data_IF_012971907158
#
_entry.id   IF_012971907158
#
_cell.length_a   1.000
_cell.length_b   1.000
_cell.length_c   1.000
_cell.angle_alpha   90.00
_cell.angle_beta   90.00
_cell.angle_gamma   90.00
#
_symmetry.space_group_name_H-M   'P 1'
#
loop_
_entity.id
_entity.type
_entity.pdbx_description
1 polymer ?
#
# COMPACT_ATOMS: atom_id res chain seq x y z
N UNK A 1 1.73 8.00 4.69
CA UNK A 1 1.33 6.60 5.60
C UNK A 1 0.52 6.66 6.99
N UNK A 2 -0.04 6.09 7.74
CA UNK A 2 -0.54 6.65 8.68
C UNK A 2 0.93 6.53 9.63
N UNK A 3 1.59 7.65 10.68
CA UNK A 3 2.73 7.63 11.39
C UNK A 3 3.73 6.34 11.98
N UNK A 4 2.52 6.00 13.04
CA UNK A 4 3.30 4.57 13.85
C UNK A 4 3.61 3.28 13.07
N UNK A 5 2.97 3.33 11.72
CA UNK A 5 4.25 2.44 10.68
C UNK A 5 5.38 2.36 10.62
N UNK A 6 5.43 3.44 10.25
CA UNK A 6 7.21 4.07 10.00
C UNK A 6 8.17 3.87 11.32
N UNK A 7 7.55 4.61 12.38
CA UNK A 7 8.02 3.87 13.84
C UNK A 7 8.51 2.35 13.77
N UNK A 8 7.29 1.63 13.72
CA UNK A 8 7.50 0.08 14.03
C UNK A 8 8.61 -0.48 13.08
N UNK A 9 8.63 0.19 11.81
CA UNK A 9 9.65 -0.36 10.59
C UNK A 9 10.97 -0.11 10.88
N UNK A 10 11.01 1.35 11.70
CA UNK A 10 12.41 1.88 11.69
C UNK A 10 12.55 0.71 12.89
N UNK A 11 11.59 0.04 14.35
CA UNK A 11 12.10 -0.77 15.12
C UNK A 11 12.58 -1.87 14.56
N UNK A 12 12.10 -2.23 13.31
CA UNK A 12 12.26 -3.69 12.79
C UNK A 12 13.49 -3.50 11.79
N UNK A 13 14.07 -2.34 11.37
CA UNK A 13 15.31 -2.27 11.07
C UNK A 13 15.08 -2.56 9.75
N UNK A 14 13.47 -2.34 9.14
CA UNK A 14 13.24 -2.46 7.68
C UNK A 14 13.19 -1.01 7.16
N UNK A 15 13.79 -1.41 5.81
CA UNK A 15 13.75 -0.01 5.09
C UNK A 15 12.83 0.66 4.19
N UNK A 16 11.47 1.60 4.88
CA UNK A 16 10.78 1.90 4.22
C UNK A 16 11.25 2.51 2.76
N UNK A 17 10.25 2.03 1.80
CA UNK A 17 10.24 2.51 -0.04
C UNK A 17 8.36 3.36 0.10
N UNK A 18 8.87 4.96 -0.38
CA UNK A 18 7.64 5.56 -0.39
C UNK A 18 6.85 5.29 -1.69
N UNK A 19 5.82 4.90 -1.94
CA UNK A 19 4.74 5.07 -2.80
C UNK A 19 4.02 6.17 -2.75
N UNK A 20 4.04 6.75 -3.95
CA UNK A 20 3.12 7.68 -4.21
C UNK A 20 1.42 7.72 -4.19
N UNK A 21 0.74 8.35 -4.05
CA UNK A 21 -0.61 8.48 -3.99
C UNK A 21 -1.59 9.52 -5.25
N UNK A 22 -1.84 9.24 -5.82
CA UNK A 22 -2.46 10.11 -6.82
C UNK A 22 -3.97 9.64 -6.74
N UNK A 23 -5.03 10.69 -7.31
CA UNK A 23 -6.98 10.76 -7.32
C UNK A 23 -7.07 9.29 -7.35
N UNK A 24 -6.34 8.13 -7.83
CA UNK A 24 -6.69 6.99 -7.88
C UNK A 24 -6.16 6.05 -6.68
N UNK A 25 -5.91 6.76 -6.18
CA UNK A 25 -4.84 6.07 -4.91
C UNK A 25 -4.07 5.89 -4.90
N UNK A 26 -2.68 4.42 -4.09
CA UNK A 26 -1.59 4.58 -3.97
C UNK A 26 -1.06 3.28 -5.62
N UNK A 27 -0.22 4.45 -5.89
CA UNK A 27 0.96 4.22 -7.17
C UNK A 27 1.56 2.53 -7.15
N UNK A 28 1.29 1.76 -8.22
CA UNK A 28 2.16 1.01 -8.00
C UNK A 28 4.22 1.32 -8.10
N UNK A 29 4.81 0.65 -7.74
CA UNK A 29 6.19 0.52 -7.35
C UNK A 29 6.62 0.75 -9.14
N UNK A 30 7.87 1.65 -8.83
CA UNK A 30 8.44 2.17 -10.58
C UNK A 30 9.65 0.91 -10.62
N UNK A 31 10.09 0.44 -9.38
CA UNK A 31 11.04 -0.59 -9.66
C UNK A 31 11.13 -1.37 -8.80
N UNK A 32 11.06 -2.85 -8.67
CA UNK A 32 10.92 -4.40 -8.16
C UNK A 32 12.03 -4.43 -7.15
N UNK A 33 11.68 -4.02 -6.13
CA UNK A 33 12.73 -4.69 -4.69
C UNK A 33 12.23 -4.58 -3.29
N UNK A 34 10.88 -5.12 -3.69
CA UNK A 34 9.78 -4.68 -1.75
C UNK A 34 9.75 -6.04 -2.03
N UNK A 35 10.05 -6.61 -0.68
CA UNK A 35 9.46 -8.12 -0.21
C UNK A 35 8.13 -7.77 0.14
N UNK A 36 7.51 -6.83 0.55
CA UNK A 36 6.55 -6.40 1.01
C UNK A 36 5.82 -5.23 0.61
N UNK A 37 4.64 -5.05 0.31
CA UNK A 37 3.75 -3.51 0.67
C UNK A 37 2.74 -3.40 1.37
N UNK A 38 2.40 -2.18 1.90
CA UNK A 38 1.33 -1.98 2.71
C UNK A 38 0.31 -1.06 2.46
N UNK A 39 -0.69 -1.50 2.03
CA UNK A 39 -1.74 -1.38 1.32
C UNK A 39 -2.62 -0.04 1.88
N UNK A 40 -3.39 0.58 2.50
CA UNK A 40 -4.73 0.99 2.54
C UNK A 40 -5.62 1.47 1.64
N UNK A 41 -6.48 0.35 1.27
CA UNK A 41 -6.96 0.33 0.16
C UNK A 41 -8.36 1.51 0.17
N UNK A 42 -8.92 1.76 1.48
CA UNK A 42 -9.81 2.07 1.50
C UNK A 42 -9.44 3.48 2.39
N UNK A 43 -9.80 4.74 2.43
CA UNK A 43 -9.77 6.15 3.22
C UNK A 43 -8.12 5.78 3.59
N UNK A 44 -7.50 5.86 2.39
CA UNK A 44 -6.01 6.04 2.88
C UNK A 44 -5.22 7.07 3.95
N UNK A 45 -4.90 7.08 4.74
CA UNK A 45 -4.24 8.44 5.66
C UNK A 45 -3.08 8.63 5.54
N UNK A 46 -2.73 10.04 4.95
CA UNK A 46 -3.88 10.87 5.86
C UNK A 46 -4.63 11.51 4.24
N UNK A 47 -4.98 11.24 2.90
CA UNK A 47 -5.15 11.63 2.04
C UNK A 47 -6.50 11.09 1.96
N UNK A 48 -7.08 10.20 2.45
CA UNK A 48 -8.77 10.20 2.38
C UNK A 48 -8.71 9.22 1.17
N UNK A 49 -8.17 8.71 0.09
CA UNK A 49 -8.33 8.81 -1.17
C UNK A 49 -8.11 7.06 -0.69
N UNK A 50 -9.20 6.39 -1.68
CA UNK A 50 -9.66 5.15 -2.05
C UNK A 50 -8.67 4.50 -3.18
N UNK A 51 -8.64 3.39 -3.35
CA UNK A 51 -8.23 2.57 -4.69
C UNK A 51 -9.65 2.92 -5.83
N UNK A 52 -9.55 3.63 -6.83
CA UNK A 52 -10.42 2.78 -7.82
C UNK A 52 -10.34 1.35 -7.86
N UNK A 53 -11.48 0.78 -9.04
CA UNK A 53 -11.42 -0.38 -9.52
C UNK A 53 -10.00 -0.09 -10.18
N UNK A 54 -9.77 0.22 -11.04
CA UNK A 54 -8.89 0.39 -12.32
C UNK A 54 -7.30 -0.20 -11.49
N UNK A 55 -7.46 0.48 -10.29
CA UNK A 55 -5.75 0.74 -9.78
C UNK A 55 -5.85 -0.32 -8.98
N UNK A 56 -6.93 -1.21 -8.40
CA UNK A 56 -7.02 -2.29 -7.76
C UNK A 56 -6.83 -2.88 -8.45
N UNK A 57 -7.23 -3.48 -9.68
CA UNK A 57 -7.14 -4.05 -11.04
C UNK A 57 -5.64 -4.32 -11.12
N UNK A 58 -4.73 -2.80 -11.21
CA UNK A 58 -3.38 -3.31 -11.66
C UNK A 58 -2.46 -3.31 -10.51
N UNK A 59 -2.77 -3.47 -9.06
CA UNK A 59 -2.19 -3.77 -7.96
C UNK A 59 -2.11 -5.17 -7.97
N UNK A 60 -3.40 -6.08 -8.11
CA UNK A 60 -3.89 -7.39 -8.39
C UNK A 60 -2.82 -8.15 -9.49
N UNK A 61 -2.78 -7.88 -10.08
CA UNK A 61 -2.01 -8.09 -11.68
C UNK A 61 -0.46 -8.33 -10.97
N UNK A 62 0.10 -6.97 -10.78
CA UNK A 62 1.25 -7.02 -9.92
C UNK A 62 1.38 -7.59 -9.24
N UNK A 63 0.71 -8.22 -8.20
CA UNK A 63 1.39 -9.34 -7.14
C UNK A 63 1.06 -10.51 -7.57
N UNK A 64 0.26 -10.98 -8.65
CA UNK A 64 0.02 -12.13 -9.29
C UNK A 64 1.46 -12.70 -10.38
N UNK A 65 2.10 -11.34 -10.39
CA UNK A 65 2.97 -11.07 -11.16
C UNK A 65 4.56 -11.22 -10.70
N UNK A 66 4.62 -10.35 -9.15
CA UNK A 66 5.38 -10.71 -8.28
C UNK A 66 4.79 -11.80 -6.87
N UNK A 67 5.02 -12.85 -6.83
CA UNK A 67 4.74 -14.05 -5.45
C UNK A 67 5.38 -13.26 -4.49
N UNK A 68 6.69 -13.44 -4.49
CA UNK A 68 7.40 -13.34 -3.82
C UNK A 68 7.21 -11.77 -2.85
N UNK A 69 6.40 -11.13 -3.21
CA UNK A 69 6.17 -9.75 -2.69
C UNK A 69 4.63 -9.85 -1.50
N UNK A 70 5.24 -9.77 -0.53
CA UNK A 70 4.04 -9.72 0.53
C UNK A 70 2.57 -8.66 0.57
N UNK A 71 1.60 -8.76 0.43
CA UNK A 71 0.54 -7.62 0.65
C UNK A 71 -0.08 -7.90 1.91
N UNK A 72 0.15 -6.49 2.47
CA UNK A 72 -0.40 -6.56 3.88
C UNK A 72 -1.76 -5.46 3.78
N UNK A 73 -2.66 -5.86 4.13
CA UNK A 73 -3.90 -4.62 3.84
C UNK A 73 -4.30 -4.46 4.89
N UNK A 74 -3.70 -2.75 5.55
CA UNK A 74 -4.67 -2.30 6.47
C UNK A 74 -6.24 -1.63 6.29
N UNK A 75 -6.41 -1.98 6.76
CA UNK A 75 -8.39 -1.81 6.42
C UNK A 75 -9.08 -1.15 7.23
N UNK A 76 -8.96 -0.22 7.61
CA UNK A 76 -9.43 -0.06 9.43
C UNK A 76 -10.85 0.71 8.57
N UNK A 77 -10.93 1.38 7.69
CA UNK A 77 -12.21 1.76 7.52
C UNK A 77 -13.21 0.81 6.84
N UNK A 78 -12.63 -0.65 6.57
CA UNK A 78 -13.96 -1.34 6.07
C UNK A 78 -15.06 -1.53 6.76
N UNK A 79 -15.39 -1.88 8.39
CA UNK A 79 -16.28 -1.86 9.23
C UNK A 79 -17.59 -0.56 8.79
N UNK A 80 -17.13 0.40 8.27
CA UNK A 80 -17.51 1.57 8.13
C UNK A 80 -18.32 2.40 6.61
N UNK A 81 -17.80 1.40 5.40
CA UNK A 81 -18.30 1.47 4.53
C UNK A 81 -19.31 0.15 4.02
#
# INVERSE_FOLDING_TARGET
CWPPLLTLLRHLRLRPLPLAVDEQGCRLPESGAAGAVILTPRAHNPTGVSLSAQRAQQWRRFLRDNPQCLAIVDDFWGPLS
#
